data_IF_752361234011
#
_entry.id   IF_752361234011
#
_cell.length_a   1.000
_cell.length_b   1.000
_cell.length_c   1.000
_cell.angle_alpha   90.00
_cell.angle_beta   90.00
_cell.angle_gamma   90.00
#
_symmetry.space_group_name_H-M   'P 1'
#
loop_
_entity.id
_entity.type
_entity.pdbx_description
1 polymer ?
#
# COMPACT_ATOMS: atom_id res chain seq x y z
N UNK A 1 3.23 15.21 -16.80
CA UNK A 1 2.79 14.08 -16.18
C UNK A 1 1.74 13.83 -17.44
N UNK A 2 1.35 12.30 -18.08
CA UNK A 2 0.14 11.71 -18.40
C UNK A 2 -0.50 11.16 -17.69
N UNK A 3 -1.61 11.49 -17.44
CA UNK A 3 -3.01 10.46 -16.94
C UNK A 3 -2.47 9.23 -17.71
N UNK A 4 -2.76 8.44 -16.89
CA UNK A 4 -3.13 6.79 -17.35
C UNK A 4 -4.85 6.33 -17.03
N UNK A 5 -5.53 5.83 -17.23
CA UNK A 5 -7.17 4.92 -17.01
C UNK A 5 -6.45 3.74 -16.39
N UNK A 6 -6.90 3.69 -15.23
CA UNK A 6 -6.61 2.06 -14.61
C UNK A 6 -7.92 1.96 -14.04
N UNK A 7 -8.19 0.80 -13.57
CA UNK A 7 -8.83 -0.05 -13.14
C UNK A 7 -8.74 -1.21 -11.92
N UNK A 8 -10.01 -0.21 -10.67
CA UNK A 8 -9.89 -0.95 -9.24
C UNK A 8 -11.07 -1.61 -9.59
N UNK A 9 -10.54 -3.32 -9.20
CA UNK A 9 -11.64 -4.26 -9.48
C UNK A 9 -11.81 -4.73 -7.96
N UNK A 10 -12.89 -4.61 -7.17
CA UNK A 10 -13.23 -5.18 -5.63
C UNK A 10 -13.91 -6.91 -6.29
N UNK A 11 -13.02 -7.93 -6.40
CA UNK A 11 -13.50 -9.40 -6.37
C UNK A 11 -13.87 -9.33 -4.89
N UNK A 12 -15.14 -10.33 -4.75
CA UNK A 12 -15.89 -10.77 -3.77
C UNK A 12 -15.48 -12.25 -3.77
N UNK A 13 -14.36 -12.78 -3.22
CA UNK A 13 -13.30 -13.64 -2.46
C UNK A 13 -13.37 -13.83 -1.13
N UNK A 14 -12.98 -15.30 -1.16
CA UNK A 14 -13.02 -15.47 0.43
C UNK A 14 -11.68 -14.91 1.41
N UNK A 15 -10.84 -14.55 0.87
CA UNK A 15 -9.31 -14.23 1.29
C UNK A 15 -10.14 -12.06 1.09
N UNK A 16 -10.52 -11.94 0.64
CA UNK A 16 -11.14 -10.57 0.81
C UNK A 16 -12.14 -10.18 1.81
N UNK A 17 -12.80 -11.52 2.66
CA UNK A 17 -13.97 -11.14 3.00
C UNK A 17 -13.67 -10.54 4.29
N UNK A 18 -12.41 -9.99 5.55
CA UNK A 18 -12.17 -9.04 5.87
C UNK A 18 -12.29 -8.10 5.86
N UNK A 19 -12.39 -7.43 4.74
CA UNK A 19 -12.06 -6.28 4.18
C UNK A 19 -13.97 -5.71 3.69
N UNK A 20 -14.43 -6.69 3.23
CA UNK A 20 -15.93 -6.36 2.94
C UNK A 20 -17.05 -6.06 3.76
N UNK A 21 -18.07 -4.87 4.00
CA UNK A 21 -18.29 -4.79 4.78
C UNK A 21 -20.09 -5.60 4.20
N UNK A 22 -20.85 -6.73 4.82
CA UNK A 22 -21.99 -7.59 4.28
C UNK A 22 -23.20 -6.70 5.24
N UNK A 23 -24.24 -6.43 4.90
CA UNK A 23 -25.56 -5.87 5.25
C UNK A 23 -26.20 -6.97 6.23
N UNK A 24 -27.18 -7.12 6.79
CA UNK A 24 -27.92 -8.04 7.41
C UNK A 24 -28.70 -8.74 6.32
N UNK A 25 -28.74 -9.99 6.71
CA UNK A 25 -29.38 -11.12 5.63
C UNK A 25 -29.13 -10.85 4.27
N UNK A 26 -27.12 -10.58 3.98
CA UNK A 26 -26.55 -10.49 2.81
C UNK A 26 -25.46 -11.72 3.23
N UNK A 27 -24.94 -12.50 2.41
CA UNK A 27 -23.48 -13.04 2.58
C UNK A 27 -22.62 -13.56 1.60
N UNK A 28 -21.29 -13.68 1.64
CA UNK A 28 -20.66 -13.69 0.67
C UNK A 28 -20.46 -15.68 0.51
N UNK A 29 -20.93 -16.47 -0.48
CA UNK A 29 -20.24 -17.72 -1.07
C UNK A 29 -19.37 -18.02 -0.65
N UNK A 30 -18.70 -19.01 0.04
CA UNK A 30 -17.10 -18.95 -0.07
C UNK A 30 -16.66 -19.64 -1.23
N UNK A 31 -17.43 -20.94 -1.87
CA UNK A 31 -17.21 -21.51 -3.08
C UNK A 31 -17.61 -20.85 -4.72
N UNK A 32 -18.20 -19.66 -4.55
CA UNK A 32 -18.71 -19.55 -5.60
C UNK A 32 -17.90 -18.62 -6.15
N UNK A 33 -17.86 -17.54 -4.75
CA UNK A 33 -17.02 -15.99 -4.42
C UNK A 33 -18.04 -15.17 -4.78
N UNK A 34 -19.43 -15.38 -5.14
CA UNK A 34 -20.68 -14.47 -5.02
C UNK A 34 -21.04 -13.52 -3.88
N UNK A 35 -21.41 -12.51 -3.91
CA UNK A 35 -22.27 -11.33 -3.19
C UNK A 35 -23.67 -12.25 -3.14
N UNK A 36 -24.90 -12.58 -2.61
CA UNK A 36 -26.02 -12.90 -2.68
C UNK A 36 -26.76 -12.40 -1.39
N UNK A 37 -28.53 -12.40 -1.44
CA UNK A 37 -28.64 -13.03 -0.11
C UNK A 37 -28.21 -14.29 0.83
N UNK A 38 -28.67 -13.99 1.93
CA UNK A 38 -28.53 -15.03 2.89
C UNK A 38 -30.09 -15.67 2.71
N UNK A 39 -30.05 -17.21 2.85
CA UNK A 39 -31.07 -18.15 2.66
C UNK A 39 -31.41 -17.96 3.94
N UNK A 40 -32.85 -17.74 4.55
CA UNK A 40 -33.62 -17.98 5.84
C UNK A 40 -33.89 -19.79 6.13
N UNK A 41 -34.32 -19.78 7.29
CA UNK A 41 -34.41 -20.74 8.04
C UNK A 41 -35.74 -21.83 6.88
N UNK A 42 -36.51 -21.03 6.79
CA UNK A 42 -37.69 -21.55 5.57
C UNK A 42 -37.10 -21.88 4.29
N UNK A 43 -35.79 -21.54 3.99
CA UNK A 43 -35.50 -21.98 2.57
C UNK A 43 -36.04 -20.50 1.84
N UNK A 44 -36.00 -19.30 2.17
CA UNK A 44 -36.13 -18.26 1.34
C UNK A 44 -35.47 -17.18 1.73
N UNK A 45 -36.08 -16.11 0.25
CA UNK A 45 -35.02 -15.04 0.86
C UNK A 45 -35.74 -13.60 1.27
N UNK A 46 -35.02 -12.96 1.55
CA UNK A 46 -35.40 -12.07 2.08
C UNK A 46 -36.00 -10.85 0.83
N UNK A 47 -36.91 -10.38 0.79
CA UNK A 47 -37.92 -9.25 -0.04
C UNK A 47 -37.84 -7.47 0.79
N UNK A 48 -37.05 -7.54 1.81
CA UNK A 48 -36.75 -6.08 2.29
C UNK A 48 -36.10 -4.87 1.35
N UNK A 49 -36.09 -3.98 1.59
CA UNK A 49 -35.30 -2.74 1.08
C UNK A 49 -33.76 -2.76 1.46
N UNK A 50 -32.72 -2.47 1.05
CA UNK A 50 -31.53 -2.01 1.89
C UNK A 50 -30.63 -3.21 2.11
N UNK A 51 -31.03 -4.16 1.35
CA UNK A 51 -30.00 -5.16 1.78
C UNK A 51 -28.64 -5.25 1.02
N UNK A 52 -27.53 -4.71 1.82
CA UNK A 52 -26.56 -4.47 0.71
C UNK A 52 -25.08 -4.99 1.05
N UNK A 53 -23.84 -4.72 0.52
CA UNK A 53 -22.47 -5.31 0.48
C UNK A 53 -21.72 -3.90 0.21
N UNK A 54 -20.42 -2.91 0.96
CA UNK A 54 -20.11 -2.62 0.93
C UNK A 54 -18.33 -3.10 0.50
N UNK A 55 -17.79 -3.09 -0.67
CA UNK A 55 -16.42 -3.08 -0.85
C UNK A 55 -15.70 -2.11 0.44
N UNK A 56 -13.72 -2.87 0.60
CA UNK A 56 -13.25 -2.22 1.11
C UNK A 56 -13.43 -0.69 0.58
N UNK A 57 -12.80 0.26 1.35
CA UNK A 57 -12.35 1.61 0.87
C UNK A 57 -10.96 1.57 0.39
N UNK A 58 -10.62 1.74 -0.75
CA UNK A 58 -9.36 1.33 -1.74
C UNK A 58 -9.50 3.27 -1.55
N UNK A 59 -7.49 3.67 -1.70
CA UNK A 59 -7.38 5.45 -0.92
C UNK A 59 -5.93 5.31 -2.37
N UNK A 60 -6.08 5.09 -3.40
CA UNK A 60 -5.07 5.30 -4.82
C UNK A 60 -4.96 6.76 -4.97
N UNK A 61 -3.70 7.54 -3.98
CA UNK A 61 -3.64 8.98 -3.74
C UNK A 61 -2.90 9.63 -5.57
N UNK A 62 -3.24 8.31 -6.47
CA UNK A 62 -2.95 8.95 -7.78
C UNK A 62 -4.17 9.44 -8.21
N UNK A 63 -4.95 9.20 -7.83
CA UNK A 63 -6.46 9.14 -8.35
C UNK A 63 -6.68 10.43 -8.60
N UNK A 64 -7.55 10.72 -9.90
CA UNK A 64 -7.67 12.22 -10.18
C UNK A 64 -9.15 12.46 -11.18
N UNK A 65 -9.95 11.42 -11.14
CA UNK A 65 -11.32 11.66 -12.30
C UNK A 65 -11.86 9.71 -11.75
N UNK A 66 -12.94 9.57 -11.80
CA UNK A 66 -13.71 8.55 -12.15
C UNK A 66 -13.73 8.75 -13.34
N UNK A 67 -14.05 7.23 -14.26
CA UNK A 67 -14.22 7.34 -15.65
C UNK A 67 -15.63 6.60 -15.98
N UNK A 68 -15.67 5.57 -15.16
CA UNK A 68 -16.02 4.20 -15.38
C UNK A 68 -16.92 3.41 -14.51
N UNK A 69 -17.55 2.75 -14.34
CA UNK A 69 -18.40 2.00 -13.36
C UNK A 69 -19.01 0.53 -14.00
N UNK A 70 -18.44 -0.58 -13.98
CA UNK A 70 -19.23 -1.66 -14.13
C UNK A 70 -19.64 -2.33 -12.89
N UNK A 71 -20.78 -3.16 -12.76
CA UNK A 71 -21.28 -4.18 -11.91
C UNK A 71 -20.91 -5.62 -12.32
N UNK A 72 -21.00 -6.78 -12.66
CA UNK A 72 -21.13 -8.06 -12.69
C UNK A 72 -21.75 -8.76 -11.98
N UNK A 73 -23.02 -8.41 -12.36
CA UNK A 73 -24.25 -9.31 -11.16
C UNK A 73 -25.11 -10.56 -12.65
N UNK A 74 -25.32 -11.78 -11.76
CA UNK A 74 -26.26 -12.60 -12.45
C UNK A 74 -27.06 -12.32 -11.83
N UNK A 75 -28.57 -11.72 -12.85
CA UNK A 75 -29.82 -11.52 -12.36
C UNK A 75 -30.11 -13.29 -12.74
N UNK A 76 -31.94 -13.44 -11.79
CA UNK A 76 -32.43 -14.45 -11.96
C UNK A 76 -33.92 -13.72 -12.74
N UNK A 77 -34.45 -14.76 -13.44
CA UNK A 77 -35.91 -14.44 -13.94
C UNK A 77 -36.64 -15.41 -13.42
N UNK A 78 -38.31 -15.47 -13.22
CA UNK A 78 -38.53 -16.52 -13.05
C UNK A 78 -40.39 -16.28 -14.22
N UNK A 79 -40.32 -17.53 -14.97
CA UNK A 79 -41.48 -17.37 -16.13
C UNK A 79 -41.48 -15.85 -17.32
N UNK A 80 -39.74 -16.39 -17.31
CA UNK A 80 -39.24 -15.19 -18.45
C UNK A 80 -39.32 -13.76 -17.92
N UNK A 81 -39.78 -12.97 -16.34
CA UNK A 81 -39.82 -12.04 -15.75
C UNK A 81 -38.44 -12.07 -14.51
N UNK A 82 -37.66 -10.93 -15.34
CA UNK A 82 -36.50 -10.65 -14.25
C UNK A 82 -37.22 -10.13 -12.23
N UNK A 83 -36.67 -10.70 -11.83
CA UNK A 83 -37.44 -11.00 -10.38
C UNK A 83 -36.13 -10.36 -9.67
N UNK A 84 -34.80 -9.91 -10.08
CA UNK A 84 -34.30 -9.87 -8.79
C UNK A 84 -33.44 -8.44 -9.42
N UNK A 85 -32.86 -7.00 -8.51
CA UNK A 85 -32.72 -6.40 -8.83
C UNK A 85 -31.20 -5.91 -8.41
N UNK A 86 -30.63 -4.88 -8.61
CA UNK A 86 -29.18 -4.09 -7.64
C UNK A 86 -29.84 -2.41 -7.86
N UNK A 87 -28.69 -1.96 -7.02
CA UNK A 87 -28.67 -0.83 -7.48
C UNK A 87 -27.54 0.15 -6.62
N UNK A 88 -26.95 1.06 -6.56
CA UNK A 88 -25.60 1.29 -5.61
C UNK A 88 -25.22 2.67 -5.42
N UNK A 89 -24.46 2.68 -4.54
CA UNK A 89 -23.88 4.13 -4.05
C UNK A 89 -22.39 4.02 -4.63
N UNK A 90 -21.59 4.82 -4.43
CA UNK A 90 -20.23 5.59 -4.41
C UNK A 90 -20.04 5.93 -2.74
N UNK A 91 -18.99 5.67 -2.17
CA UNK A 91 -18.56 6.04 -0.54
C UNK A 91 -17.03 6.77 -1.13
N UNK A 92 -16.70 7.61 -0.96
CA UNK A 92 -16.03 8.44 -0.55
C UNK A 92 -14.96 8.06 1.00
N UNK A 93 -15.54 7.19 1.14
CA UNK A 93 -14.49 6.49 2.28
C UNK A 93 -14.80 6.89 3.88
N UNK A 94 -16.13 8.23 3.83
CA UNK A 94 -16.51 8.89 5.34
C UNK A 94 -18.14 8.79 4.89
N UNK A 95 -18.58 9.67 3.94
CA UNK A 95 -20.07 9.47 2.97
C UNK A 95 -20.07 8.31 1.75
N UNK A 96 -21.61 8.13 1.63
CA UNK A 96 -22.29 7.20 0.87
C UNK A 96 -22.86 8.36 0.33
N UNK A 97 -23.32 8.45 -1.19
CA UNK A 97 -23.49 9.66 -2.38
C UNK A 97 -24.20 8.79 -3.56
N UNK A 98 -25.31 9.54 -3.28
CA UNK A 98 -25.85 9.10 -5.15
C UNK A 98 -26.27 10.54 -5.70
N UNK A 99 -26.63 10.05 -6.65
CA UNK A 99 -27.24 11.07 -7.81
C UNK A 99 -28.20 11.43 -7.58
N UNK A 100 -28.51 12.37 -7.72
CA UNK A 100 -29.83 13.21 -7.43
C UNK A 100 -30.34 13.50 -8.58
N UNK A 101 -29.94 12.99 -10.03
CA UNK A 101 -30.08 13.71 -11.18
C UNK A 101 -29.54 14.93 -11.78
N UNK A 102 -29.14 15.41 -10.82
CA UNK A 102 -28.36 17.08 -10.97
C UNK A 102 -27.18 17.08 -9.97
N UNK A 103 -26.79 16.36 -8.74
CA UNK A 103 -25.74 16.80 -7.92
C UNK A 103 -25.44 15.18 -7.33
N UNK A 104 -23.94 14.94 -6.78
CA UNK A 104 -24.11 13.84 -6.03
C UNK A 104 -24.31 14.30 -4.69
N UNK A 105 -25.10 13.76 -3.88
CA UNK A 105 -25.79 14.07 -2.32
C UNK A 105 -25.36 12.77 -1.52
N UNK A 106 -25.00 13.06 -0.26
CA UNK A 106 -24.90 12.35 0.63
C UNK A 106 -26.05 11.21 0.65
N UNK A 107 -26.44 9.79 0.92
CA UNK A 107 -27.90 9.17 0.34
C UNK A 107 -27.93 8.87 1.66
N UNK A 108 -29.17 8.87 2.05
CA UNK A 108 -30.16 8.33 2.89
C UNK A 108 -30.52 6.86 2.93
N UNK A 109 -31.34 6.33 3.32
CA UNK A 109 -32.55 5.28 3.51
C UNK A 109 -32.80 5.39 2.21
N UNK A 110 -32.90 4.38 1.46
CA UNK A 110 -33.68 4.20 0.24
C UNK A 110 -33.08 4.83 -1.37
N UNK A 111 -32.09 6.20 -0.75
CA UNK A 111 -31.50 6.47 -1.86
C UNK A 111 -30.43 5.67 -2.88
N UNK A 112 -31.00 5.33 -4.06
CA UNK A 112 -30.28 4.24 -4.68
C UNK A 112 -29.96 4.84 -6.16
N UNK A 113 -28.80 4.65 -7.05
CA UNK A 113 -28.68 4.61 -8.46
C UNK A 113 -28.45 3.27 -9.35
N UNK A 114 -29.22 3.21 -10.37
CA UNK A 114 -28.70 2.12 -11.15
C UNK A 114 -27.79 2.42 -11.88
N UNK A 115 -26.70 1.31 -12.29
CA UNK A 115 -25.62 1.28 -13.49
C UNK A 115 -25.91 2.45 -13.93
N UNK A 116 -26.56 2.20 -14.60
CA UNK A 116 -26.90 3.30 -16.09
C UNK A 116 -26.94 4.75 -15.71
N UNK A 117 -27.36 4.80 -14.21
CA UNK A 117 -27.29 6.85 -13.78
C UNK A 117 -25.89 6.83 -13.09
N UNK A 118 -25.20 6.12 -12.63
CA UNK A 118 -23.76 6.36 -11.96
C UNK A 118 -22.72 6.51 -13.08
N UNK A 119 -22.49 5.17 -14.27
CA UNK A 119 -21.89 5.60 -15.55
C UNK A 119 -22.22 6.84 -16.15
N UNK A 120 -23.05 7.06 -16.35
CA UNK A 120 -23.49 8.73 -16.86
C UNK A 120 -23.11 9.62 -16.22
N UNK A 121 -23.17 9.89 -15.23
CA UNK A 121 -22.34 10.56 -14.16
C UNK A 121 -21.73 10.41 -13.16
N UNK A 122 -20.54 9.75 -13.69
CA UNK A 122 -19.52 9.23 -12.76
C UNK A 122 -18.77 9.93 -12.60
N UNK A 123 -18.02 11.08 -14.08
CA UNK A 123 -17.08 11.81 -14.20
C UNK A 123 -17.59 12.66 -13.14
N UNK A 124 -18.38 13.01 -12.86
CA UNK A 124 -18.63 14.50 -12.11
C UNK A 124 -18.44 14.28 -10.61
N UNK A 125 -18.01 12.88 -10.10
CA UNK A 125 -18.13 12.42 -8.69
C UNK A 125 -16.79 13.19 -8.23
N UNK A 126 -17.26 13.51 -6.98
CA UNK A 126 -16.32 14.43 -6.24
C UNK A 126 -14.98 13.47 -5.73
N UNK A 127 -13.76 13.98 -6.26
CA UNK A 127 -12.75 12.96 -6.09
C UNK A 127 -11.55 13.66 -5.13
N UNK A 128 -11.74 14.71 -4.06
CA UNK A 128 -10.99 15.45 -3.49
C UNK A 128 -10.49 14.21 -2.25
N UNK A 129 -10.99 13.51 -1.89
CA UNK A 129 -10.76 12.64 -1.00
C UNK A 129 -9.52 11.22 -1.75
N UNK A 130 -9.56 11.35 -2.50
CA UNK A 130 -9.02 9.74 -3.24
C UNK A 130 -8.93 8.51 -3.03
N UNK A 131 -10.81 7.99 -2.56
CA UNK A 131 -10.99 7.70 -1.95
C UNK A 131 -11.81 6.84 -3.09
N UNK A 132 -11.68 5.57 -2.83
CA UNK A 132 -12.79 4.62 -4.04
C UNK A 132 -13.76 3.37 -3.16
N UNK A 133 -14.75 3.64 -2.80
CA UNK A 133 -15.87 2.78 -2.61
C UNK A 133 -16.74 2.35 -3.64
N UNK A 134 -17.40 1.19 -3.29
CA UNK A 134 -18.55 1.07 -4.03
C UNK A 134 -19.54 0.37 -3.10
N UNK A 135 -20.80 0.96 -2.91
CA UNK A 135 -22.06 -0.01 -1.67
C UNK A 135 -23.07 -0.29 -2.89
N UNK A 136 -23.55 -1.96 -2.81
CA UNK A 136 -24.61 -2.43 -3.89
C UNK A 136 -25.62 -3.24 -3.01
N UNK A 137 -26.73 -2.60 -3.33
CA UNK A 137 -27.73 -2.72 -2.77
C UNK A 137 -28.42 -4.41 -3.71
N UNK A 138 -28.55 -5.00 -2.83
CA UNK A 138 -29.07 -6.28 -3.84
C UNK A 138 -30.57 -6.79 -3.58
N UNK A 139 -31.77 -7.25 -4.19
CA UNK A 139 -32.80 -7.07 -4.46
C UNK A 139 -33.54 -8.52 -4.81
N UNK A 140 -34.77 -9.17 -4.16
CA UNK A 140 -35.27 -9.66 -4.91
C UNK A 140 -37.08 -9.06 -4.84
N UNK A 141 -37.50 -9.44 -5.44
CA UNK A 141 -39.47 -9.63 -5.61
C UNK A 141 -39.77 -11.13 -5.36
N UNK A 142 -38.74 -11.83 -5.58
CA UNK A 142 -39.42 -13.45 -5.58
C UNK A 142 -38.26 -14.14 -4.41
N UNK A 143 -39.55 -15.01 -3.06
CA UNK A 143 -38.68 -15.54 -1.78
C UNK A 143 -37.93 -16.55 -2.51
N UNK A 144 -37.82 -17.39 -3.68
CA UNK A 144 -37.32 -18.85 -3.81
C UNK A 144 -35.39 -18.63 -4.44
N UNK A 145 -35.50 -16.84 -5.24
CA UNK A 145 -34.25 -16.49 -5.88
C UNK A 145 -33.47 -15.21 -5.70
N UNK A 146 -32.14 -15.38 -5.56
CA UNK A 146 -31.48 -14.42 -5.00
C UNK A 146 -30.33 -13.55 -6.42
N UNK A 147 -29.84 -12.15 -6.51
CA UNK A 147 -29.00 -12.16 -7.33
C UNK A 147 -28.06 -12.33 -6.71
N UNK A 148 -26.84 -12.70 -7.70
CA UNK A 148 -25.46 -12.93 -7.30
C UNK A 148 -24.21 -11.93 -8.37
N UNK A 149 -23.96 -11.03 -6.90
CA UNK A 149 -22.80 -9.80 -7.52
C UNK A 149 -21.57 -10.69 -7.22
N UNK A 150 -21.09 -10.52 -8.41
CA UNK A 150 -19.37 -11.91 -9.01
C UNK A 150 -18.53 -10.37 -8.24
N UNK A 151 -18.21 -9.33 -9.05
CA UNK A 151 -17.67 -8.23 -8.61
C UNK A 151 -17.68 -6.73 -9.23
N UNK A 152 -17.03 -5.93 -8.76
CA UNK A 152 -17.28 -4.26 -9.34
C UNK A 152 -15.98 -3.65 -9.63
N UNK A 153 -16.21 -3.27 -10.70
CA UNK A 153 -15.17 -2.12 -11.15
C UNK A 153 -15.28 -0.99 -11.42
N UNK A 154 -14.21 -0.18 -10.93
CA UNK A 154 -14.39 1.58 -11.05
C UNK A 154 -13.09 1.54 -11.76
N UNK A 155 -13.39 2.37 -13.13
CA UNK A 155 -12.32 3.23 -14.00
C UNK A 155 -11.80 4.39 -13.73
N UNK A 156 -10.80 4.82 -13.44
CA UNK A 156 -10.69 6.02 -13.00
C UNK A 156 -9.02 6.69 -13.94
N UNK A 157 -9.03 7.84 -13.78
CA UNK A 157 -7.67 8.34 -14.10
C UNK A 157 -6.91 9.11 -12.91
N UNK A 158 -5.23 8.24 -13.12
CA UNK A 158 -4.59 8.36 -12.37
C UNK A 158 -2.88 8.98 -13.17
N UNK A 159 -2.63 9.86 -12.25
CA UNK A 159 -1.57 10.81 -12.04
C UNK A 159 -0.37 9.85 -11.03
N UNK A 160 0.04 8.81 -11.89
CA UNK A 160 1.41 8.18 -11.56
C UNK A 160 2.26 7.85 -12.54
N UNK A 161 3.81 7.54 -11.95
CA UNK A 161 4.89 7.26 -12.54
C UNK A 161 5.34 5.99 -11.52
N UNK A 162 4.59 4.78 -12.13
CA UNK A 162 4.99 3.62 -11.38
C UNK A 162 5.92 3.48 -10.60
N UNK A 163 7.59 3.78 -10.87
CA UNK A 163 8.69 3.81 -10.35
C UNK A 163 8.70 4.60 -9.34
N UNK A 164 8.43 5.34 -9.96
CA UNK A 164 8.55 7.02 -8.69
C UNK A 164 7.50 6.35 -7.32
N UNK A 165 6.45 5.83 -7.91
CA UNK A 165 5.47 5.64 -6.64
C UNK A 165 6.11 3.92 -5.50
N UNK A 166 6.65 2.99 -6.21
CA UNK A 166 6.93 2.15 -5.32
C UNK A 166 8.18 2.60 -4.59
N UNK A 167 9.17 3.15 -5.70
CA UNK A 167 10.37 3.12 -4.49
C UNK A 167 10.40 4.44 -3.80
N UNK A 168 10.11 5.53 -4.43
CA UNK A 168 10.45 6.83 -3.76
C UNK A 168 9.42 7.50 -2.88
N UNK A 169 8.10 7.52 -3.31
CA UNK A 169 6.78 7.26 -2.06
C UNK A 169 6.53 6.26 -1.21
N UNK A 170 6.68 5.16 -1.59
CA UNK A 170 6.54 3.84 -0.51
C UNK A 170 7.59 3.60 -0.07
N UNK A 171 8.55 2.82 -0.81
CA UNK A 171 9.73 2.39 0.25
C UNK A 171 10.81 3.29 0.44
N UNK A 172 11.38 4.45 0.06
CA UNK A 172 12.05 5.20 0.89
C UNK A 172 11.54 6.01 2.07
N UNK A 173 10.17 6.21 1.30
CA UNK A 173 9.47 6.64 2.82
C UNK A 173 9.42 6.17 4.23
N UNK A 174 9.13 4.86 4.22
CA UNK A 174 8.46 3.68 4.50
C UNK A 174 10.21 3.28 5.76
N UNK A 175 11.18 3.34 4.86
CA UNK A 175 12.99 2.87 5.32
C UNK A 175 12.92 4.35 6.30
N UNK A 176 12.66 5.46 5.89
CA UNK A 176 13.20 7.08 6.78
C UNK A 176 11.83 7.17 8.35
N UNK A 177 10.58 6.30 8.02
CA UNK A 177 9.95 6.47 9.30
C UNK A 177 10.30 5.32 10.23
N UNK A 178 11.01 4.30 9.76
CA UNK A 178 10.58 3.03 10.88
C UNK A 178 12.13 2.28 10.41
N UNK A 179 13.13 3.07 9.48
CA UNK A 179 14.44 2.53 10.40
C UNK A 179 15.12 3.11 11.05
N UNK A 180 15.47 2.41 12.33
CA UNK A 180 15.66 3.48 13.83
C UNK A 180 17.28 2.38 14.48
N UNK A 181 18.30 2.19 13.73
CA UNK A 181 19.69 1.49 13.60
C UNK A 181 19.84 2.10 15.38
N UNK A 182 20.83 1.25 16.28
CA UNK A 182 21.11 1.36 17.46
C UNK A 182 22.62 1.44 17.26
N UNK A 183 22.97 2.52 17.75
CA UNK A 183 24.90 3.19 17.76
C UNK A 183 24.97 3.07 19.54
N UNK A 184 26.59 2.89 19.50
CA UNK A 184 26.98 2.86 21.00
C UNK A 184 27.95 4.04 20.98
N UNK A 185 27.63 4.57 21.76
CA UNK A 185 28.69 5.68 22.40
C UNK A 185 29.29 5.60 23.62
N UNK A 186 30.61 5.46 23.87
CA UNK A 186 31.51 5.26 25.38
C UNK A 186 31.67 6.76 25.88
N UNK A 187 31.27 7.40 26.65
CA UNK A 187 31.91 8.84 27.08
C UNK A 187 31.99 8.81 28.67
N UNK A 188 33.06 9.26 29.11
CA UNK A 188 33.92 9.55 30.39
C UNK A 188 33.39 10.86 30.95
N UNK A 189 32.47 10.27 31.88
CA UNK A 189 32.19 11.73 32.77
C UNK A 189 32.99 12.80 33.23
N UNK A 190 33.06 13.82 32.85
CA UNK A 190 33.73 15.28 33.65
C UNK A 190 33.62 15.03 35.38
N UNK A 191 31.89 15.18 35.71
CA UNK A 191 31.52 15.64 36.51
C UNK A 191 30.28 14.14 37.30
N UNK A 192 30.47 14.41 38.77
CA UNK A 192 28.83 13.47 38.98
C UNK A 192 28.10 14.24 38.99
N UNK A 193 27.17 13.07 38.07
CA UNK A 193 25.72 13.79 38.49
C UNK A 193 24.96 12.66 37.76
N UNK A 194 23.83 13.22 37.71
CA UNK A 194 22.28 11.61 36.90
C UNK A 194 22.00 12.64 36.06
N UNK A 195 22.88 13.20 35.01
CA UNK A 195 22.18 13.66 34.01
C UNK A 195 23.50 14.37 32.90
N UNK A 196 23.05 13.99 31.52
CA UNK A 196 24.49 14.12 30.67
C UNK A 196 23.72 14.72 29.37
N UNK A 197 24.67 15.80 29.36
CA UNK A 197 23.81 16.84 27.88
C UNK A 197 24.90 16.59 26.79
N UNK A 198 24.53 15.77 25.64
CA UNK A 198 25.07 14.92 24.40
C UNK A 198 26.08 16.12 23.65
N UNK A 199 25.48 17.52 23.83
CA UNK A 199 26.39 18.84 23.60
C UNK A 199 28.04 19.09 24.15
N UNK A 200 28.27 18.55 25.62
CA UNK A 200 29.40 18.35 26.50
C UNK A 200 30.46 17.35 25.96
N UNK A 201 29.55 15.98 24.92
CA UNK A 201 30.36 15.18 24.66
C UNK A 201 30.57 14.84 23.05
N UNK A 202 30.83 16.13 22.24
CA UNK A 202 31.07 15.90 20.47
C UNK A 202 31.09 14.44 19.94
N UNK A 203 30.17 13.75 18.88
CA UNK A 203 30.19 12.85 18.45
C UNK A 203 31.24 13.47 17.29
N UNK A 204 31.97 12.35 16.92
CA UNK A 204 32.84 12.27 15.59
C UNK A 204 32.29 12.38 14.35
N UNK A 205 30.96 11.68 14.27
CA UNK A 205 29.77 11.96 13.48
C UNK A 205 28.57 12.22 13.54
N UNK A 206 28.42 13.28 12.98
CA UNK A 206 26.88 13.71 13.08
C UNK A 206 25.63 13.14 13.06
N UNK A 207 25.10 12.24 13.97
CA UNK A 207 23.91 11.32 14.20
C UNK A 207 22.93 12.08 14.47
N UNK A 208 22.07 11.78 13.61
CA UNK A 208 20.20 12.81 13.72
C UNK A 208 20.00 11.75 15.13
N UNK A 209 20.15 11.68 16.06
CA UNK A 209 19.66 11.27 17.84
C UNK A 209 18.49 11.41 18.03
N UNK A 210 17.48 9.96 17.59
CA UNK A 210 15.96 10.16 17.64
C UNK A 210 15.45 10.16 19.21
N UNK A 211 16.35 8.85 19.94
CA UNK A 211 16.19 8.89 20.71
C UNK A 211 17.06 7.89 22.01
N UNK A 212 17.34 7.72 23.01
CA UNK A 212 17.98 6.29 23.78
C UNK A 212 17.76 5.24 24.18
N UNK A 213 18.16 4.34 23.62
CA UNK A 213 17.39 2.87 24.34
C UNK A 213 17.98 2.63 25.35
N UNK A 214 19.33 2.67 25.54
CA UNK A 214 19.89 2.65 27.46
C UNK A 214 20.99 3.06 27.42
N UNK A 215 21.48 2.73 28.94
CA UNK A 215 22.72 3.52 29.26
C UNK A 215 23.17 2.75 30.27
N UNK A 216 24.47 2.27 30.40
CA UNK A 216 25.25 1.72 30.90
C UNK A 216 26.64 1.98 31.89
N UNK A 217 27.05 2.02 33.21
CA UNK A 217 28.08 2.66 33.99
C UNK A 217 29.36 0.87 33.39
N UNK A 218 29.35 1.46 31.78
CA UNK A 218 30.76 0.24 31.87
C UNK A 218 31.63 0.30 32.95
N UNK A 219 32.35 0.94 33.71
CA UNK A 219 33.01 1.06 34.59
C UNK A 219 32.50 -0.09 35.77
N UNK A 220 31.54 0.13 36.56
CA UNK A 220 31.13 -0.52 37.60
C UNK A 220 30.22 -1.90 37.40
N UNK A 221 29.61 -1.84 35.76
CA UNK A 221 28.92 -2.97 35.18
C UNK A 221 29.33 -3.31 34.08
N UNK A 222 30.81 -3.62 34.10
CA UNK A 222 31.40 -4.13 32.63
C UNK A 222 30.30 -5.04 31.80
N UNK A 223 29.68 -5.84 32.50
CA UNK A 223 29.00 -6.56 31.89
C UNK A 223 27.54 -6.16 31.06
N UNK A 224 27.12 -4.40 31.40
CA UNK A 224 26.29 -3.90 30.90
C UNK A 224 24.55 -4.58 31.21
N UNK A 225 24.66 -5.20 32.56
CA UNK A 225 23.79 -5.62 32.84
C UNK A 225 22.42 -5.17 33.62
N UNK A 226 22.49 -3.38 34.11
CA UNK A 226 21.91 -2.65 34.74
C UNK A 226 21.72 -0.93 33.75
N UNK A 227 20.21 -1.52 33.31
CA UNK A 227 20.27 -0.60 32.09
C UNK A 227 19.94 1.17 33.57
N UNK A 228 20.76 2.38 33.60
CA UNK A 228 20.66 3.57 34.58
C UNK A 228 19.99 4.30 33.26
N UNK A 229 19.24 4.34 32.28
CA UNK A 229 18.40 5.42 31.81
C UNK A 229 17.17 5.46 32.29
N UNK A 230 16.62 6.81 32.35
CA UNK A 230 15.74 7.34 32.65
C UNK A 230 14.49 8.14 31.93
N UNK A 231 15.10 8.88 31.12
CA UNK A 231 14.56 9.93 30.13
C UNK A 231 15.69 10.67 29.37
N UNK A 232 14.96 10.91 27.79
CA UNK A 232 16.04 11.48 26.89
C UNK A 232 14.91 12.93 26.52
N UNK A 233 15.71 13.34 26.80
CA UNK A 233 14.61 15.02 25.88
C UNK A 233 15.52 15.82 24.67
N UNK A 234 14.67 15.39 23.32
CA UNK A 234 15.12 15.88 21.65
C UNK A 234 15.85 17.29 21.63
N UNK A 235 15.09 17.97 22.00
CA UNK A 235 15.16 19.23 22.35
C UNK A 235 16.43 19.34 23.10
N UNK A 236 16.68 19.56 23.91
CA UNK A 236 17.90 19.62 25.00
C UNK A 236 18.56 18.77 24.66
N UNK A 237 19.23 18.08 24.31
CA UNK A 237 19.60 16.14 23.88
C UNK A 237 19.82 16.05 25.51
N UNK A 238 19.45 15.98 26.26
CA UNK A 238 19.81 16.03 27.60
C UNK A 238 19.41 14.37 28.17
N UNK A 239 20.05 13.42 29.10
CA UNK A 239 20.15 12.45 28.99
C UNK A 239 19.56 12.36 30.84
N UNK A 240 18.74 12.03 31.44
CA UNK A 240 18.28 11.94 33.29
C UNK A 240 18.88 9.97 33.26
N UNK A 241 19.45 10.06 33.85
CA UNK A 241 20.23 8.80 34.91
C UNK A 241 18.94 8.14 36.15
N UNK A 242 18.96 7.04 36.18
CA UNK A 242 17.95 6.53 37.58
C UNK A 242 18.70 6.68 39.08
N UNK A 243 20.32 7.07 38.55
CA UNK A 243 21.17 7.46 39.64
C UNK A 243 22.22 8.36 39.20
N UNK A 244 22.76 9.00 40.42
CA UNK A 244 23.96 9.83 40.06
C UNK A 244 25.40 8.67 39.99
N UNK A 245 26.21 9.10 38.70
CA UNK A 245 27.16 8.39 38.39
C UNK A 245 28.42 9.29 38.61
N UNK A 246 29.63 8.56 38.99
CA UNK A 246 30.82 9.38 39.57
C UNK A 246 31.56 9.73 38.71
N UNK A 247 32.23 11.31 38.33
CA UNK A 247 33.04 11.73 37.76
C UNK A 247 34.36 10.50 37.32
N UNK A 248 34.92 10.41 36.11
CA UNK A 248 35.90 9.74 35.53
C UNK A 248 35.30 8.29 35.10
N UNK A 249 33.75 7.63 35.47
CA UNK A 249 33.82 7.10 34.83
C UNK A 249 33.14 6.75 33.75
N UNK A 250 33.27 5.47 33.25
CA UNK A 250 33.09 5.60 31.59
C UNK A 250 31.21 4.87 31.67
N UNK A 251 30.68 5.90 30.80
CA UNK A 251 29.16 5.54 30.96
C UNK A 251 29.34 5.00 29.07
N UNK A 252 28.55 4.21 28.82
CA UNK A 252 28.17 3.83 27.33
C UNK A 252 26.89 4.22 27.03
N UNK A 253 26.39 5.00 26.30
CA UNK A 253 25.30 5.53 25.78
C UNK A 253 24.81 4.62 24.32
N UNK A 254 23.79 3.68 24.51
CA UNK A 254 22.83 3.33 23.40
C UNK A 254 22.25 3.94 22.79
N UNK A 255 21.91 4.48 21.70
CA UNK A 255 21.17 5.68 21.21
C UNK A 255 20.20 5.05 19.77
N UNK A 256 19.25 5.31 19.48
CA UNK A 256 18.39 5.41 18.17
C UNK A 256 18.79 6.57 17.08
N UNK A 257 19.12 6.25 15.87
CA UNK A 257 19.18 7.57 14.89
C UNK A 257 18.42 6.82 14.26
N UNK A 258 18.54 8.19 13.28
CA UNK A 258 17.69 8.35 11.86
C UNK A 258 18.51 8.21 10.63
N UNK A 259 19.27 6.89 10.36
CA UNK A 259 20.29 7.53 9.19
C UNK A 259 19.63 7.84 7.13
N UNK A 260 20.32 9.35 6.81
CA UNK A 260 19.79 9.34 6.08
C UNK A 260 19.56 8.17 4.98
N UNK A 261 18.40 8.44 4.56
CA UNK A 261 17.94 7.75 3.42
C UNK A 261 18.20 8.47 2.26
N UNK A 262 18.69 8.19 0.72
CA UNK A 262 18.70 8.65 -0.06
C UNK A 262 18.85 7.76 -1.47
N UNK A 263 18.22 8.30 -2.73
CA UNK A 263 18.09 7.43 -4.31
C UNK A 263 19.17 8.20 -4.82
N UNK A 264 20.29 6.94 -5.70
CA UNK A 264 21.20 7.76 -6.41
C UNK A 264 20.57 7.56 -7.89
N UNK A 265 20.40 9.26 -8.40
CA UNK A 265 20.06 8.85 -9.50
C UNK A 265 21.40 9.33 -10.88
N UNK A 266 22.66 9.83 -10.33
CA UNK A 266 23.92 10.15 -11.01
C UNK A 266 24.74 9.30 -10.28
N UNK A 267 25.99 9.01 -10.99
CA UNK A 267 27.24 8.51 -10.45
C UNK A 267 28.23 9.29 -9.70
N UNK A 268 27.66 10.70 -9.50
CA UNK A 268 28.69 11.90 -9.34
C UNK A 268 28.14 12.12 -8.31
N UNK A 269 28.38 11.31 -7.03
CA UNK A 269 27.81 10.84 -5.60
C UNK A 269 28.69 12.46 -4.43
N UNK A 270 28.52 13.45 -4.57
CA UNK A 270 28.97 14.50 -3.68
C UNK A 270 28.12 14.61 -2.50
N UNK A 271 27.70 13.83 -2.33
CA UNK A 271 26.64 13.32 -1.12
C UNK A 271 27.28 11.99 0.29
N UNK A 272 28.37 11.88 -0.23
CA UNK A 272 28.73 11.11 0.92
C UNK A 272 29.09 12.06 2.58
N UNK A 273 28.55 13.35 2.49
CA UNK A 273 28.54 14.46 3.40
C UNK A 273 28.05 13.81 4.91
N UNK A 274 26.99 12.99 4.80
CA UNK A 274 26.32 12.54 5.82
C UNK A 274 26.42 11.02 6.20
N UNK A 275 27.74 10.79 6.94
CA UNK A 275 27.45 8.97 7.36
C UNK A 275 26.80 8.82 8.53
N UNK A 276 25.56 7.74 9.06
CA UNK A 276 25.50 6.92 8.29
C UNK A 276 24.59 7.23 7.38
N UNK A 277 24.27 6.39 6.42
CA UNK A 277 23.12 6.72 5.16
C UNK A 277 23.43 4.80 4.14
N UNK A 278 21.95 5.02 4.01
CA UNK A 278 21.14 4.22 3.05
C UNK A 278 20.78 4.71 1.77
N UNK A 279 21.54 4.35 0.53
CA UNK A 279 21.68 4.43 -0.45
C UNK A 279 21.17 3.55 -1.72
N UNK A 280 19.82 3.88 -2.22
CA UNK A 280 19.15 3.02 -3.37
C UNK A 280 19.93 3.42 -4.36
N UNK A 281 20.68 2.20 -5.20
CA UNK A 281 21.64 2.56 -6.49
C UNK A 281 21.47 2.38 -7.48
N UNK A 282 20.50 1.17 -7.45
CA UNK A 282 20.08 0.46 -8.88
C UNK A 282 19.21 -0.12 -8.68
N UNK A 283 18.01 -0.04 -9.66
CA UNK A 283 16.35 0.05 -9.58
C UNK A 283 16.55 -0.35 -10.76
N UNK A 284 16.21 -1.89 -11.18
CA UNK A 284 15.68 -2.78 -12.28
C UNK A 284 14.49 -3.74 -12.26
N UNK A 285 13.66 -3.37 -13.56
CA UNK A 285 13.01 -4.39 -13.55
C UNK A 285 13.54 -5.58 -14.14
N UNK A 286 13.58 -6.75 -13.40
CA UNK A 286 13.77 -8.33 -13.50
C UNK A 286 12.67 -8.88 -14.05
N UNK A 287 12.55 -10.11 -15.07
CA UNK A 287 11.45 -11.20 -15.03
C UNK A 287 10.23 -10.71 -15.55
N UNK A 288 10.25 -9.18 -16.68
CA UNK A 288 9.50 -8.40 -16.82
C UNK A 288 8.48 -9.74 -18.34
N UNK A 289 7.13 -9.68 -18.02
CA UNK A 289 6.35 -10.16 -18.57
C UNK A 289 4.97 -9.45 -18.60
N UNK A 290 4.53 -9.77 -19.82
CA UNK A 290 2.29 -9.33 -20.34
C UNK A 290 1.91 -10.20 -19.23
N UNK A 291 0.94 -9.33 -18.61
CA UNK A 291 -0.24 -10.15 -17.92
C UNK A 291 -1.26 -10.70 -19.52
N UNK A 292 -1.47 -11.85 -19.25
CA UNK A 292 -1.97 -12.49 -20.26
C UNK A 292 -3.43 -11.83 -20.57
N UNK A 293 -4.10 -11.06 -19.66
CA UNK A 293 -5.44 -10.86 -19.75
C UNK A 293 -5.50 -9.36 -19.36
N UNK A 294 -5.81 -8.55 -20.91
CA UNK A 294 -6.80 -7.17 -20.80
C UNK A 294 -7.87 -6.67 -19.77
N UNK A 295 -7.87 -6.10 -19.13
CA UNK A 295 -8.87 -5.46 -18.60
C UNK A 295 -9.76 -4.30 -18.92
N UNK A 296 -11.27 -4.74 -18.75
CA UNK A 296 -12.52 -3.61 -19.36
C UNK A 296 -13.24 -2.92 -18.71
N UNK A 297 -13.97 -2.34 -18.49
CA UNK A 297 -14.97 -1.32 -17.89
C UNK A 297 -15.58 -0.96 -19.03
N UNK A 298 -17.30 -1.49 -19.15
CA UNK A 298 -18.49 -1.33 -20.15
C UNK A 298 -19.33 -0.51 -19.90
N UNK A 299 -19.69 0.57 -20.41
CA UNK A 299 -20.82 1.36 -19.85
C UNK A 299 -22.12 0.62 -20.93
N UNK A 300 -22.39 -0.29 -19.85
CA UNK A 300 -24.23 -1.42 -20.67
C UNK A 300 -25.20 -0.36 -21.24
N UNK A 301 -25.24 0.97 -21.32
CA UNK A 301 -26.52 1.70 -21.37
C UNK A 301 -25.43 2.70 -22.33
N UNK A 302 -24.72 3.09 -22.37
CA UNK A 302 -24.12 4.03 -23.89
C UNK A 302 -23.71 2.98 -24.86
N UNK A 303 -23.52 1.85 -24.49
CA UNK A 303 -23.05 0.88 -25.32
C UNK A 303 -21.39 1.01 -25.93
N UNK A 304 -20.67 1.59 -24.97
CA UNK A 304 -19.43 2.31 -25.17
C UNK A 304 -18.63 1.11 -24.32
N UNK A 305 -17.57 1.50 -24.22
CA UNK A 305 -16.46 0.87 -22.78
C UNK A 305 -14.90 1.53 -22.84
N UNK A 306 -14.32 1.43 -21.87
CA UNK A 306 -12.39 1.51 -22.16
C UNK A 306 -12.50 0.29 -22.27
N UNK A 307 -11.18 0.13 -22.90
CA UNK A 307 -10.07 -1.47 -22.85
C UNK A 307 -8.84 -0.73 -21.77
N UNK A 308 -8.61 -1.20 -20.76
CA UNK A 308 -7.40 -0.80 -19.98
C UNK A 308 -6.11 -2.36 -20.72
N UNK A 309 -5.29 -1.92 -21.51
CA UNK A 309 -4.24 -3.32 -21.53
C UNK A 309 -3.38 -3.40 -20.24
N UNK A 310 -3.69 -5.13 -20.36
CA UNK A 310 -2.72 -5.68 -19.36
C UNK A 310 -1.57 -5.22 -19.35
N UNK A 311 -1.22 -4.51 -17.40
CA UNK A 311 0.58 -4.33 -16.83
C UNK A 311 1.07 -5.61 -17.51
N UNK A 312 2.33 -4.87 -17.63
CA UNK A 312 3.62 -5.39 -17.08
C UNK A 312 3.54 -5.68 -16.28
N UNK A 313 3.90 -7.07 -15.89
CA UNK A 313 4.31 -7.69 -14.39
C UNK A 313 6.08 -8.66 -14.52
N UNK A 314 6.52 -7.89 -13.35
CA UNK A 314 7.73 -7.63 -13.24
C UNK A 314 8.41 -7.90 -11.61
N UNK A 315 9.75 -7.90 -11.67
CA UNK A 315 10.16 -7.91 -10.23
C UNK A 315 11.18 -6.65 -10.38
N UNK A 316 10.74 -5.56 -9.27
CA UNK A 316 11.55 -4.45 -9.25
C UNK A 316 12.97 -4.95 -7.99
N UNK A 317 13.80 -5.29 -8.65
CA UNK A 317 15.20 -5.55 -7.80
C UNK A 317 15.84 -4.12 -7.70
N UNK A 318 16.16 -3.54 -6.08
CA UNK A 318 16.53 -2.56 -5.98
C UNK A 318 18.28 -2.97 -4.72
N UNK A 319 19.29 -2.74 -5.40
CA UNK A 319 20.70 -2.12 -4.68
C UNK A 319 20.17 -1.46 -3.60
N UNK A 320 20.69 -1.85 -2.43
CA UNK A 320 20.49 -0.62 -1.09
C UNK A 320 22.41 -0.93 -0.88
N UNK A 321 22.85 0.01 -0.84
CA UNK A 321 24.30 0.49 -0.46
C UNK A 321 24.37 1.12 1.46
N UNK A 322 24.77 0.68 2.14
CA UNK A 322 24.78 1.04 3.41
C UNK A 322 26.07 1.43 3.64
N UNK A 323 26.55 2.86 4.09
CA UNK A 323 27.73 3.31 4.60
C UNK A 323 27.73 3.84 6.16
N UNK A 324 28.54 3.68 6.44
CA UNK A 324 29.16 4.27 8.23
C UNK A 324 30.50 4.22 8.70
N UNK A 325 31.03 5.15 9.13
CA UNK A 325 32.32 5.62 9.70
C UNK A 325 32.98 4.56 10.47
N UNK A 326 31.82 3.27 11.24
CA UNK A 326 32.75 2.45 12.23
C UNK A 326 32.13 1.10 11.32
N UNK A 327 32.74 0.26 11.60
CA UNK A 327 32.13 -1.10 10.77
C UNK A 327 31.14 -1.29 11.90
N UNK A 328 31.54 -1.01 12.78
CA UNK A 328 30.16 -2.19 14.26
C UNK A 328 28.74 -1.18 13.57
N UNK A 329 28.66 0.08 13.41
CA UNK A 329 28.07 0.90 13.29
C UNK A 329 27.39 0.64 11.51
N UNK A 330 28.08 -0.15 10.54
CA UNK A 330 27.33 -0.55 9.71
C UNK A 330 27.31 -1.56 9.64
N UNK A 331 27.40 -2.93 10.76
CA UNK A 331 26.99 -3.99 11.09
C UNK A 331 25.50 -4.06 11.60
N UNK A 332 25.32 -3.30 12.20
CA UNK A 332 23.97 -2.45 13.26
C UNK A 332 23.00 -2.15 12.23
N UNK A 333 23.36 -1.11 11.12
CA UNK A 333 22.89 -0.49 9.81
C UNK A 333 22.08 -1.49 9.26
N UNK A 334 23.07 -2.79 9.12
CA UNK A 334 22.59 -3.27 8.26
C UNK A 334 21.50 -4.92 8.96
N UNK A 335 21.65 -4.90 10.42
CA UNK A 335 20.95 -6.06 10.74
C UNK A 335 19.71 -5.18 10.95
N UNK A 336 19.49 -3.96 11.08
CA UNK A 336 18.26 -3.17 11.13
C UNK A 336 17.80 -2.93 10.37
N UNK A 337 18.42 -3.02 8.62
CA UNK A 337 17.78 -2.75 7.37
C UNK A 337 17.33 -4.32 7.28
N UNK A 338 17.82 -4.98 7.35
CA UNK A 338 17.14 -7.13 7.34
C UNK A 338 15.86 -7.09 8.10
N UNK A 339 16.16 -6.36 9.57
CA UNK A 339 14.92 -6.66 10.66
C UNK A 339 13.75 -5.64 10.09
N UNK A 340 13.88 -4.89 9.57
CA UNK A 340 13.04 -4.05 8.05
C UNK A 340 12.21 -4.64 7.62
N UNK A 341 12.78 -5.28 6.80
CA UNK A 341 12.53 -6.05 5.72
C UNK A 341 11.73 -7.44 6.08
N UNK A 342 12.81 -7.79 7.01
CA UNK A 342 11.93 -8.95 7.84
C UNK A 342 10.12 -8.77 8.62
N UNK A 343 10.58 -7.95 9.30
CA UNK A 343 8.88 -7.13 9.62
C UNK A 343 7.99 -7.19 9.15
N UNK A 344 8.23 -6.52 7.58
CA UNK A 344 7.27 -5.99 7.07
C UNK A 344 7.75 -6.55 5.22
N UNK A 345 7.06 -7.26 5.44
CA UNK A 345 7.07 -8.50 4.12
C UNK A 345 6.35 -7.86 3.13
N UNK A 346 5.73 -7.23 3.01
CA UNK A 346 4.63 -6.18 1.89
C UNK A 346 4.74 -4.84 2.66
N UNK A 347 4.63 -4.11 1.19
CA UNK A 347 4.31 -2.47 1.27
C UNK A 347 3.34 -2.64 0.27
N UNK A 348 2.33 -1.05 0.63
CA UNK A 348 1.34 -0.75 0.25
C UNK A 348 1.80 0.47 -0.49
N UNK A 349 1.70 0.47 -2.19
CA UNK A 349 1.99 1.58 -2.72
C UNK A 349 0.98 2.61 -2.68
N UNK A 350 1.57 3.60 -2.42
CA UNK A 350 0.49 5.04 -2.19
C UNK A 350 -0.06 5.41 -3.00
N UNK A 351 0.21 5.53 -4.72
CA UNK A 351 -0.26 6.14 -5.76
C UNK A 351 -1.28 5.00 -6.39
N UNK A 352 -1.23 3.95 -6.02
CA UNK A 352 -2.33 2.17 -6.42
C UNK A 352 -2.98 1.81 -5.66
N UNK A 353 -2.59 2.15 -4.21
CA UNK A 353 -3.27 1.06 -2.91
C UNK A 353 -3.51 -0.30 -2.96
N UNK A 354 -2.67 -0.58 -3.44
CA UNK A 354 -2.31 -1.69 -4.06
C UNK A 354 -0.63 -2.22 -3.25
N UNK A 355 -0.85 -4.01 -2.57
CA UNK A 355 -0.17 -4.46 -1.82
C UNK A 355 1.15 -5.37 -2.82
N UNK A 356 2.61 -5.37 -2.73
CA UNK A 356 3.56 -6.26 -3.33
C UNK A 356 4.11 -6.18 -1.98
N UNK A 357 4.55 -7.92 -2.47
CA UNK A 357 5.49 -8.44 -1.66
C UNK A 357 7.20 -8.10 -1.59
N UNK A 358 7.13 -7.96 -0.68
CA UNK A 358 8.96 -7.34 -0.24
C UNK A 358 9.83 -8.23 0.48
N UNK A 359 10.79 -8.65 -0.87
CA UNK A 359 12.04 -9.87 -0.10
C UNK A 359 12.91 -9.46 -0.48
N UNK A 360 13.99 -9.40 0.71
CA UNK A 360 15.24 -9.17 0.60
C UNK A 360 16.39 -10.23 0.07
N UNK A 361 16.77 -10.69 -0.56
CA UNK A 361 17.69 -11.46 -1.64
C UNK A 361 19.06 -12.13 -0.98
N UNK A 362 19.40 -11.69 0.27
CA UNK A 362 20.59 -11.73 0.86
C UNK A 362 21.81 -11.74 0.06
N UNK A 363 22.55 -10.61 -0.57
CA UNK A 363 23.72 -10.82 -1.01
C UNK A 363 24.89 -9.60 -0.48
N UNK A 364 25.19 -9.79 1.32
CA UNK A 364 25.52 -8.91 2.12
C UNK A 364 26.75 -9.01 1.60
N UNK A 365 27.57 -8.38 1.11
CA UNK A 365 28.60 -8.24 0.89
C UNK A 365 29.61 -6.63 1.61
N UNK A 366 30.75 -7.29 2.26
CA UNK A 366 31.13 -6.39 2.69
C UNK A 366 32.27 -5.58 2.08
N UNK A 367 31.95 -4.96 1.18
CA UNK A 367 33.38 -4.27 0.42
C UNK A 367 34.37 -3.05 1.13
N UNK A 368 35.10 -3.34 1.75
CA UNK A 368 36.01 -1.85 2.06
C UNK A 368 36.67 -1.78 0.95
N UNK A 369 36.47 -0.76 0.26
CA UNK A 369 36.75 0.50 -0.49
C UNK A 369 38.50 0.67 -0.16
N UNK A 370 39.44 0.33 -0.25
CA UNK A 370 40.69 0.54 0.24
C UNK A 370 41.08 2.23 -0.29
N UNK A 371 40.55 2.66 -0.69
CA UNK A 371 40.93 4.34 -1.04
C UNK A 371 39.80 5.40 -0.36
N UNK A 372 38.79 5.20 0.07
CA UNK A 372 38.23 6.22 1.24
C UNK A 372 37.89 5.92 2.20
N UNK A 373 38.58 7.25 2.76
CA UNK A 373 39.02 7.00 4.13
C UNK A 373 38.45 6.63 5.06
N UNK A 374 38.55 5.61 6.19
CA UNK A 374 37.75 5.50 7.35
C UNK A 374 36.43 5.12 7.23
N UNK A 375 35.76 4.76 5.59
CA UNK A 375 34.16 4.69 5.23
C UNK A 375 34.10 3.33 5.18
N UNK A 376 33.06 2.80 5.91
CA UNK A 376 33.09 0.86 5.49
C UNK A 376 31.73 0.94 4.67
N UNK A 377 31.89 0.12 4.18
CA UNK A 377 30.21 0.04 3.28
C UNK A 377 29.69 -1.35 2.81
N UNK A 378 28.60 -1.45 3.03
CA UNK A 378 27.83 -3.06 2.54
C UNK A 378 26.95 -3.54 1.75
N UNK A 379 26.86 -3.62 0.61
CA UNK A 379 25.48 -4.20 -0.41
C UNK A 379 24.46 -5.00 0.30
N UNK A 380 23.67 -4.57 0.15
CA UNK A 380 22.59 -5.54 -0.22
C UNK A 380 21.44 -5.34 -1.26
N UNK A 381 20.75 -6.53 -1.47
CA UNK A 381 19.75 -6.69 -2.70
C UNK A 381 18.11 -7.19 -1.74
N UNK A 382 17.27 -6.40 -2.42
CA UNK A 382 16.23 -6.24 -2.18
C UNK A 382 15.12 -6.66 -3.65
N UNK A 383 13.82 -7.22 -3.23
CA UNK A 383 13.40 -7.50 -4.26
C UNK A 383 11.39 -6.56 -4.09
N UNK A 384 10.76 -6.46 -4.86
CA UNK A 384 9.79 -5.90 -4.85
C UNK A 384 8.89 -6.70 -6.07
N UNK A 385 8.28 -7.78 -5.63
CA UNK A 385 7.79 -8.96 -5.84
C UNK A 385 6.26 -8.57 -7.01
N UNK A 386 6.26 -9.13 -8.18
CA UNK A 386 5.22 -8.74 -9.14
C UNK A 386 4.49 -7.18 -8.89
N UNK A 387 5.61 -6.55 -9.29
CA UNK A 387 4.92 -5.24 -9.77
C UNK A 387 4.53 -4.98 -10.88
N UNK A 388 3.47 -3.92 -11.02
CA UNK A 388 2.55 -3.96 -11.88
C UNK A 388 3.04 -2.43 -12.58
N UNK A 389 3.03 -2.41 -14.39
CA UNK A 389 3.28 -1.45 -15.09
C UNK A 389 2.36 -1.11 -15.93
N UNK A 390 1.44 -0.41 -16.14
CA UNK A 390 0.76 0.19 -17.11
C UNK A 390 1.34 0.86 -17.82
N UNK A 391 2.00 0.28 -19.10
CA UNK A 391 2.99 1.46 -20.12
C UNK A 391 2.17 1.83 -21.50
N UNK A 392 1.15 0.38 -21.82
CA UNK A 392 0.22 0.90 -22.78
C UNK A 392 -0.97 2.09 -22.57
N UNK A 393 -1.32 2.84 -23.46
CA UNK A 393 -2.63 3.71 -23.19
C UNK A 393 -4.04 2.75 -23.38
N UNK A 394 -5.03 3.14 -22.86
CA UNK A 394 -6.26 2.62 -23.11
C UNK A 394 -7.10 2.80 -23.96
N UNK A 395 -7.90 1.98 -24.47
CA UNK A 395 -8.36 1.84 -26.13
C UNK A 395 -9.84 1.83 -25.82
N UNK A 396 -10.68 2.40 -26.92
CA UNK A 396 -11.91 2.30 -26.61
C UNK A 396 -12.75 1.01 -27.25
N UNK A 397 -13.67 0.31 -25.94
CA UNK A 397 -14.38 -0.79 -25.83
C UNK A 397 -14.98 -0.90 -26.66
N UNK A 398 -15.93 -1.41 -27.58
CA UNK A 398 -17.82 -1.72 -27.99
C UNK A 398 -17.84 -2.75 -27.58
N UNK A 399 -18.79 -3.43 -27.12
CA UNK A 399 -19.83 -4.13 -26.62
C UNK A 399 -20.43 -5.02 -27.75
N UNK A 400 -20.23 -6.12 -27.81
CA UNK A 400 -21.01 -7.17 -28.47
C UNK A 400 -22.52 -7.13 -28.45
N UNK A 401 -23.74 -6.70 -29.18
CA UNK A 401 -24.81 -6.92 -28.46
C UNK A 401 -25.62 -7.80 -29.23
N UNK A 402 -25.39 -7.80 -29.85
CA UNK A 402 -25.57 -9.08 -30.92
C UNK A 402 -24.81 -9.96 -32.38
N UNK A 403 -24.71 -10.73 -31.97
CA UNK A 403 -23.87 -11.52 -33.26
C UNK A 403 -25.14 -12.39 -34.01
N UNK A 404 -25.29 -11.93 -34.90
CA UNK A 404 -26.39 -13.19 -36.05
C UNK A 404 -25.94 -13.33 -37.04
N UNK A 405 -25.47 -14.84 -36.68
CA UNK A 405 -24.63 -16.14 -37.27
C UNK A 405 -25.79 -16.60 -38.35
N UNK A 406 -25.47 -16.46 -39.62
CA UNK A 406 -26.54 -17.49 -40.59
C UNK A 406 -25.70 -17.88 -41.35
N UNK A 407 -25.62 -19.36 -41.48
CA UNK A 407 -25.07 -20.54 -42.10
C UNK A 407 -24.44 -21.56 -41.28
N UNK A 408 -24.12 -22.77 -41.96
CA UNK A 408 -23.28 -23.62 -40.62
C UNK A 408 -21.79 -23.50 -40.37
N UNK A 409 -21.74 -22.68 -39.01
CA UNK A 409 -20.59 -22.17 -38.35
C UNK A 409 -20.11 -23.20 -37.09
N UNK A 410 -19.22 -23.55 -37.12
CA UNK A 410 -18.83 -23.87 -35.92
C UNK A 410 -17.88 -22.69 -35.48
N UNK A 411 -18.77 -21.80 -34.45
CA UNK A 411 -17.93 -20.88 -33.94
C UNK A 411 -17.67 -21.15 -32.38
N UNK A 412 -16.29 -20.74 -32.22
CA UNK A 412 -15.97 -20.41 -30.91
C UNK A 412 -15.83 -19.28 -30.02
N UNK A 413 -16.56 -18.62 -29.84
CA UNK A 413 -16.75 -17.59 -29.09
C UNK A 413 -15.73 -17.23 -27.79
N UNK A 414 -14.47 -17.21 -27.33
CA UNK A 414 -13.62 -16.95 -26.42
C UNK A 414 -14.71 -16.38 -25.67
N UNK A 415 -13.53 -16.49 -24.26
CA UNK A 415 -14.80 -15.61 -23.10
C UNK A 415 -14.35 -14.19 -22.57
#
# INVERSE_FOLDING_TARGET
>A
MRLKKLIKTFPFEEVNRARITLGSKVRLHPSLHRVMLAEQADGTYSTDADLYVKTWVANPASARQWLGFEAEIVHKSVDDVVVTSDKYRLGNGTDERYWTGSAWAVAGAGDWNTEAEIAANIDTFPVTAQKIQVIANLRTTNKTVTPELVKVKVLYDSDIEFQEDLIYRTLVRQLRENLRPIAEYPIKLAVTGSTIALDDYPLDTPYNITDIDAVFNHTDDSGHWTDIFSSYNVGTKVITLTGSVASSKTVWIRFLYEPEISVSTSRDFYEVGKIPAVILEDVVLERASELGQDDWVLDKAGGTGTKVPAPLRGDLSVTINLTADKGVDLERLADEVKRFFGNNPTITSLGLDEEYRLWLRDEFDLGTTANLGDIHSARLRCTIVDALFWEKDSEDAYPVQRLNLTGDLDVVIGP
#
